data_IF_174155665334
#
_entry.id   IF_174155665334
#
_cell.length_a   1.000
_cell.length_b   1.000
_cell.length_c   1.000
_cell.angle_alpha   90.00
_cell.angle_beta   90.00
_cell.angle_gamma   90.00
#
_symmetry.space_group_name_H-M   'P 1'
#
loop_
_entity.id
_entity.type
_entity.pdbx_description
1 polymer ?
#
# COMPACT_ATOMS: atom_id res chain seq x y z
N UNK A 1 -32.86 28.26 15.52
CA UNK A 1 -31.73 27.84 15.88
C UNK A 1 -31.68 26.37 15.45
N UNK A 2 -31.12 26.02 14.11
CA UNK A 2 -30.59 25.33 13.36
C UNK A 2 -29.38 24.76 13.68
N UNK A 3 -29.51 23.12 14.54
CA UNK A 3 -28.32 22.64 14.83
C UNK A 3 -27.75 22.32 13.95
N UNK A 4 -26.82 22.97 13.29
CA UNK A 4 -25.88 22.17 12.48
C UNK A 4 -24.85 21.25 13.30
N UNK A 5 -25.35 19.78 12.89
CA UNK A 5 -24.75 18.58 13.21
C UNK A 5 -23.42 18.61 12.55
N UNK A 6 -22.24 19.13 12.88
CA UNK A 6 -20.41 18.77 12.56
C UNK A 6 -20.64 17.38 12.32
N UNK A 7 -21.17 16.58 11.23
CA UNK A 7 -20.43 14.85 11.45
C UNK A 7 -19.24 15.68 11.38
N UNK A 8 -18.41 14.46 12.63
CA UNK A 8 -17.14 14.62 13.02
C UNK A 8 -16.96 13.50 11.32
N UNK A 9 -16.03 14.00 10.85
CA UNK A 9 -15.37 13.56 9.21
C UNK A 9 -14.59 12.64 9.97
N UNK A 10 -14.90 10.95 9.67
CA UNK A 10 -14.42 10.03 10.14
C UNK A 10 -12.58 10.28 9.34
N UNK A 11 -11.72 10.16 9.86
CA UNK A 11 -10.55 9.85 8.90
C UNK A 11 -10.81 8.58 8.07
N UNK A 12 -9.79 9.06 6.81
CA UNK A 12 -9.83 8.26 5.37
C UNK A 12 -9.05 7.46 5.40
N UNK A 13 -7.93 6.69 4.63
CA UNK A 13 -6.70 6.22 5.00
C UNK A 13 -6.81 5.71 3.53
N UNK A 14 -5.45 5.90 2.96
CA UNK A 14 -4.61 5.57 1.58
C UNK A 14 -3.53 5.12 2.21
N UNK A 15 -3.33 3.55 1.93
CA UNK A 15 -2.07 2.58 1.87
C UNK A 15 -1.98 2.58 0.69
N UNK A 16 0.01 2.75 1.05
CA UNK A 16 0.40 2.79 -0.91
C UNK A 16 1.74 1.57 -0.17
N UNK A 17 1.46 0.70 -0.75
CA UNK A 17 2.52 -0.50 -1.24
C UNK A 17 3.39 0.21 -2.11
N UNK A 18 4.43 0.36 -1.71
CA UNK A 18 5.90 0.16 -2.97
C UNK A 18 6.64 -1.11 -3.13
N UNK A 19 6.65 -1.87 -3.96
CA UNK A 19 7.41 -3.25 -3.78
C UNK A 19 9.16 -2.98 -3.86
N UNK A 20 9.55 -3.79 -2.84
CA UNK A 20 11.12 -3.86 -3.08
C UNK A 20 11.92 -2.65 -3.06
N UNK A 21 11.13 -1.68 -2.42
CA UNK A 21 11.57 -0.41 -2.24
C UNK A 21 12.83 -0.15 -0.69
N UNK A 22 13.71 0.20 -1.07
CA UNK A 22 15.21 0.03 0.18
C UNK A 22 15.27 1.85 0.05
N UNK A 23 14.08 2.42 1.34
CA UNK A 23 13.84 3.35 1.31
C UNK A 23 15.07 4.73 1.75
N UNK A 24 15.86 4.30 2.05
CA UNK A 24 16.79 5.31 2.45
C UNK A 24 17.82 5.22 1.32
N UNK A 25 18.00 3.67 0.52
CA UNK A 25 18.67 4.36 -0.61
C UNK A 25 17.92 5.07 -1.82
N UNK A 26 16.54 5.30 -1.64
CA UNK A 26 15.78 5.87 -2.56
C UNK A 26 16.32 7.20 -2.17
N UNK A 27 15.94 7.65 -0.91
CA UNK A 27 15.96 9.36 -0.41
C UNK A 27 17.86 9.45 -0.40
N UNK A 28 18.78 8.58 -0.19
CA UNK A 28 20.10 9.12 -0.45
C UNK A 28 20.21 9.25 -1.79
N UNK A 29 19.98 9.05 -3.17
CA UNK A 29 19.81 9.36 -4.03
C UNK A 29 19.57 10.22 -5.11
N UNK A 30 18.31 11.20 -3.83
CA UNK A 30 17.70 12.68 -4.60
C UNK A 30 17.10 12.07 -5.30
N UNK A 31 16.59 11.26 -5.98
CA UNK A 31 15.59 10.59 -6.88
C UNK A 31 14.05 10.33 -6.08
N UNK A 32 13.76 10.45 -5.02
CA UNK A 32 12.38 10.26 -4.07
C UNK A 32 12.33 11.73 -2.92
N UNK A 33 11.97 12.54 -3.55
CA UNK A 33 11.70 14.02 -2.89
C UNK A 33 10.48 14.06 -2.27
N UNK A 34 9.22 13.57 -2.39
CA UNK A 34 8.42 13.32 -2.05
C UNK A 34 8.31 11.97 -0.40
N UNK A 35 8.78 11.20 -0.84
CA UNK A 35 9.12 10.27 0.29
C UNK A 35 9.76 10.59 1.18
N UNK A 36 11.13 11.54 0.92
CA UNK A 36 11.93 12.42 1.60
C UNK A 36 11.03 12.66 2.64
N UNK A 37 10.19 14.09 2.17
CA UNK A 37 9.60 14.58 2.81
C UNK A 37 8.67 13.78 3.89
N UNK A 38 7.97 12.82 3.07
CA UNK A 38 6.36 12.60 3.95
C UNK A 38 7.36 11.31 4.85
N UNK A 39 8.63 11.32 4.67
CA UNK A 39 9.46 10.70 5.88
C UNK A 39 10.04 11.33 7.19
N UNK A 40 10.28 12.63 6.95
CA UNK A 40 10.65 13.35 7.43
C UNK A 40 9.92 14.84 8.42
N UNK A 41 8.35 14.63 7.93
CA UNK A 41 7.64 15.13 8.50
C UNK A 41 6.24 14.47 8.62
N UNK A 42 6.68 13.32 9.12
CA UNK A 42 5.52 12.01 9.95
C UNK A 42 5.71 11.06 11.01
N UNK A 43 4.91 10.45 11.13
CA UNK A 43 5.34 9.09 11.52
C UNK A 43 6.19 8.11 10.99
N UNK A 44 7.22 7.68 11.48
CA UNK A 44 7.95 6.31 10.58
C UNK A 44 8.40 5.48 11.79
N UNK A 45 8.90 4.31 11.38
CA UNK A 45 9.01 3.22 11.78
C UNK A 45 9.53 2.46 10.62
N UNK A 46 10.97 1.57 11.30
CA UNK A 46 11.49 0.73 10.35
C UNK A 46 10.54 -1.03 11.11
N UNK A 47 10.25 -1.72 9.87
CA UNK A 47 9.90 -2.85 10.08
C UNK A 47 10.77 -3.95 9.89
N UNK A 48 10.50 -5.42 10.29
CA UNK A 48 11.38 -6.30 9.75
C UNK A 48 10.63 -7.06 9.23
N UNK A 49 10.39 -7.70 7.92
CA UNK A 49 9.90 -8.80 7.57
C UNK A 49 10.32 -10.05 7.66
N UNK A 50 9.25 -11.17 7.89
CA UNK A 50 9.79 -12.54 7.99
C UNK A 50 9.89 -13.48 6.96
N UNK A 51 10.80 -14.45 7.29
CA UNK A 51 11.04 -14.98 6.38
C UNK A 51 10.45 -15.83 5.49
N UNK A 52 10.35 -16.03 4.13
CA UNK A 52 11.11 -16.06 3.05
C UNK A 52 10.68 -14.26 2.61
N UNK A 53 11.69 -13.82 2.44
CA UNK A 53 11.61 -12.27 1.89
C UNK A 53 10.58 -12.26 0.75
N UNK A 54 9.44 -12.70 0.48
CA UNK A 54 8.70 -12.89 -1.24
C UNK A 54 7.35 -12.10 -1.13
N UNK A 55 7.25 -11.91 -1.93
CA UNK A 55 6.23 -10.36 -2.56
C UNK A 55 5.00 -10.89 -1.77
N UNK A 56 4.55 -12.45 -2.09
CA UNK A 56 2.96 -12.88 -1.82
C UNK A 56 3.15 -13.15 -0.47
N UNK A 57 3.94 -13.74 0.60
CA UNK A 57 4.02 -14.19 2.47
C UNK A 57 3.76 -12.51 2.96
N UNK A 58 4.94 -11.70 2.78
CA UNK A 58 5.00 -10.82 2.62
C UNK A 58 3.86 -9.59 3.03
N UNK A 59 3.18 -9.40 1.67
CA UNK A 59 2.09 -8.71 1.12
C UNK A 59 0.80 -8.87 1.80
N UNK A 60 0.74 -10.61 2.12
CA UNK A 60 -0.61 -10.98 2.60
C UNK A 60 0.16 -10.91 3.68
N UNK A 61 0.73 -10.90 4.90
CA UNK A 61 0.99 -10.15 6.09
C UNK A 61 0.51 -8.73 6.35
N UNK A 62 1.24 -8.07 5.18
CA UNK A 62 0.98 -6.21 5.52
C UNK A 62 -0.35 -6.05 5.53
N UNK A 63 -1.21 -6.81 4.28
CA UNK A 63 -2.60 -6.46 4.31
C UNK A 63 -3.69 -7.21 4.96
N UNK A 64 -3.60 -8.30 5.68
CA UNK A 64 -4.63 -8.96 6.60
C UNK A 64 -3.93 -9.19 8.38
N UNK A 65 -2.87 -8.87 7.97
CA UNK A 65 -2.78 -8.36 9.87
C UNK A 65 -2.50 -9.83 10.88
N UNK A 66 -2.27 -11.05 10.24
CA UNK A 66 -1.79 -12.09 10.43
C UNK A 66 -0.62 -13.07 9.32
N UNK A 67 0.06 -13.44 10.08
CA UNK A 67 1.31 -14.09 9.82
C UNK A 67 1.04 -15.43 8.66
N UNK A 68 2.14 -15.61 8.20
CA UNK A 68 2.37 -17.27 7.20
C UNK A 68 1.11 -18.21 8.50
N UNK A 69 1.00 -18.45 9.41
CA UNK A 69 0.87 -19.80 10.61
C UNK A 69 -0.45 -19.53 9.81
N UNK A 70 -1.00 -18.74 9.74
CA UNK A 70 -2.55 -18.50 9.48
C UNK A 70 -3.52 -18.38 8.13
N UNK A 71 -2.55 -17.50 7.30
CA UNK A 71 -2.61 -16.99 5.86
C UNK A 71 -2.04 -18.25 4.73
N UNK A 72 -1.00 -19.01 5.24
CA UNK A 72 -0.79 -20.34 4.69
C UNK A 72 0.41 -19.53 3.08
N UNK A 73 0.35 -18.45 3.15
CA UNK A 73 1.04 -17.90 1.62
C UNK A 73 2.18 -17.99 2.18
N UNK A 74 3.27 -18.75 1.05
CA UNK A 74 4.79 -19.29 1.57
C UNK A 74 5.61 -18.37 0.07
N UNK A 75 4.72 -18.66 -1.15
CA UNK A 75 5.78 -17.92 -2.15
C UNK A 75 4.38 -17.17 -3.13
N UNK A 76 4.97 -16.79 -4.26
CA UNK A 76 4.36 -16.34 -5.07
C UNK A 76 3.15 -17.17 -5.98
N UNK A 77 3.38 -18.35 -5.80
CA UNK A 77 2.48 -19.30 -6.74
C UNK A 77 1.13 -19.61 -6.14
N UNK A 78 0.28 -18.59 -4.51
CA UNK A 78 -0.42 -18.75 -3.99
C UNK A 78 -0.99 -20.61 -3.80
N UNK A 79 -0.29 -21.19 -3.64
CA UNK A 79 -0.55 -22.78 -3.59
C UNK A 79 -0.91 -23.21 -2.15
N UNK A 80 -2.13 -23.69 -2.23
CA UNK A 80 -2.82 -24.28 -1.01
C UNK A 80 -2.28 -23.30 0.56
N UNK A 81 -2.67 -21.75 0.32
CA UNK A 81 -3.12 -21.11 0.95
C UNK A 81 -4.30 -21.04 1.68
N UNK A 82 -4.79 -20.13 2.62
CA UNK A 82 -5.91 -20.20 3.69
C UNK A 82 -5.96 -18.56 3.37
N UNK A 83 -6.17 -17.42 2.47
CA UNK A 83 -7.05 -16.25 2.68
C UNK A 83 -8.22 -16.23 3.15
N UNK A 84 -9.22 -17.43 2.83
CA UNK A 84 -10.52 -17.36 3.67
C UNK A 84 -10.63 -16.91 5.41
N UNK A 85 -9.16 -17.39 5.61
CA UNK A 85 -9.02 -16.97 7.36
C UNK A 85 -8.70 -16.02 7.67
N UNK A 86 -7.88 -15.09 6.37
CA UNK A 86 -7.33 -13.97 6.66
C UNK A 86 -7.72 -12.87 5.93
N UNK A 87 -8.91 -12.28 6.06
CA UNK A 87 -9.31 -11.12 5.52
C UNK A 87 -8.88 -10.21 5.43
N UNK A 88 -8.06 -9.69 4.17
CA UNK A 88 -7.65 -8.50 4.51
C UNK A 88 -8.44 -7.00 4.54
N UNK A 89 -7.03 -6.36 4.58
CA UNK A 89 -7.75 -4.38 5.32
C UNK A 89 -9.06 -4.26 5.32
N UNK A 90 -9.38 -3.99 4.05
CA UNK A 90 -10.44 -3.74 3.38
C UNK A 90 -11.60 -4.43 3.38
N UNK A 91 -11.70 -5.61 3.76
CA UNK A 91 -12.85 -6.54 3.89
C UNK A 91 -12.87 -6.54 5.64
N UNK A 92 -11.49 -6.36 6.67
CA UNK A 92 -11.90 -6.06 7.90
C UNK A 92 -12.61 -4.73 8.04
N UNK A 93 -12.13 -3.33 7.03
CA UNK A 93 -12.52 -2.18 7.93
C UNK A 93 -13.73 -2.24 7.31
N UNK A 94 -14.32 -3.05 6.45
CA UNK A 94 -15.97 -2.91 5.77
C UNK A 94 -16.84 -3.53 6.54
N UNK A 95 -16.13 -4.83 7.66
CA UNK A 95 -16.75 -5.64 8.72
C UNK A 95 -17.26 -4.98 9.61
N UNK A 96 -16.32 -4.01 10.49
CA UNK A 96 -16.18 -3.14 11.08
C UNK A 96 -17.33 -2.32 11.12
N UNK A 97 -17.13 -1.53 9.51
CA UNK A 97 -18.15 -0.14 9.21
C UNK A 97 -18.82 -0.85 8.31
N UNK A 98 -20.49 -1.06 7.89
CA UNK A 98 -20.82 -1.40 7.02
C UNK A 98 -21.27 -0.67 6.07
N UNK A 99 -20.71 0.90 6.57
CA UNK A 99 -21.34 1.75 5.74
C UNK A 99 -20.04 2.20 4.97
N UNK A 100 -19.10 1.93 4.92
CA UNK A 100 -17.88 2.32 4.46
C UNK A 100 -17.52 2.22 2.66
N UNK A 101 -16.95 3.02 1.98
CA UNK A 101 -16.38 2.81 0.71
C UNK A 101 -14.90 2.70 0.34
N UNK A 102 -15.15 1.08 -0.46
CA UNK A 102 -13.43 0.93 0.04
C UNK A 102 -12.91 0.68 -1.68
N UNK A 103 -11.86 1.02 -1.89
CA UNK A 103 -10.94 0.79 -3.17
C UNK A 103 -9.41 0.11 -3.40
N UNK A 104 -9.46 -0.48 -4.26
CA UNK A 104 -7.90 -1.05 -4.56
C UNK A 104 -7.62 -0.75 -5.64
N UNK A 105 -6.40 -0.40 -6.15
CA UNK A 105 -5.87 -1.01 -7.19
C UNK A 105 -4.62 -1.37 -7.39
N UNK A 106 -3.90 -2.02 -8.18
CA UNK A 106 -2.57 -3.01 -7.85
C UNK A 106 -2.37 -3.40 -9.79
N UNK A 107 -1.02 -3.40 -9.86
CA UNK A 107 -0.76 -4.21 -11.11
C UNK A 107 0.02 -5.25 -10.94
N UNK A 108 -0.35 -5.90 -9.83
CA UNK A 108 0.08 -7.06 -9.46
C UNK A 108 -1.24 -7.85 -9.58
N UNK A 109 -1.01 -9.46 -10.38
CA UNK A 109 -2.64 -9.96 -10.34
C UNK A 109 -2.34 -10.78 -9.24
N UNK A 110 -1.88 -11.43 -8.14
CA UNK A 110 -1.79 -12.23 -7.21
C UNK A 110 -2.79 -11.17 -6.03
N UNK A 111 -2.28 -10.07 -6.12
CA UNK A 111 -3.25 -9.31 -4.85
C UNK A 111 -4.67 -8.78 -5.42
N UNK A 112 -5.13 -8.46 -6.43
CA UNK A 112 -6.22 -7.97 -6.76
C UNK A 112 -6.89 -8.98 -8.08
N UNK A 113 -6.33 -9.22 -9.09
CA UNK A 113 -7.24 -9.97 -10.31
C UNK A 113 -8.42 -11.31 -9.61
N UNK A 114 -9.34 -10.99 -9.45
CA UNK A 114 -10.87 -12.25 -9.46
C UNK A 114 -10.11 -13.38 -10.03
N UNK A 115 -9.65 -13.40 -11.09
CA UNK A 115 -9.22 -14.67 -12.26
C UNK A 115 -8.08 -15.32 -11.87
N UNK A 116 -6.92 -14.94 -11.03
CA UNK A 116 -5.54 -15.01 -10.84
C UNK A 116 -5.76 -16.11 -9.81
N UNK A 117 -4.61 -16.71 -9.12
CA UNK A 117 -4.22 -17.80 -8.23
C UNK A 117 -4.36 -16.79 -6.90
N UNK A 118 -4.32 -15.66 -6.90
CA UNK A 118 -5.00 -14.30 -5.51
C UNK A 118 -6.75 -14.36 -6.07
N UNK A 119 -6.92 -13.13 -5.22
CA UNK A 119 -6.74 -12.28 -4.74
C UNK A 119 -6.47 -12.08 -3.06
N UNK A 120 -5.13 -11.39 -2.46
CA UNK A 120 -5.40 -10.91 -1.37
C UNK A 120 -6.81 -10.09 -1.00
N UNK A 121 -6.57 -8.86 -1.89
CA UNK A 121 -7.33 -8.18 -1.74
C UNK A 121 -8.78 -8.78 -2.31
N UNK A 122 -9.88 -9.40 -1.78
CA UNK A 122 -11.09 -9.97 -1.64
C UNK A 122 -11.92 -8.88 -2.59
N UNK A 123 -12.32 -9.67 -3.70
CA UNK A 123 -13.17 -9.03 -4.56
C UNK A 123 -14.46 -8.31 -4.29
N UNK A 124 -15.12 -9.21 -2.94
CA UNK A 124 -16.26 -8.42 -2.83
C UNK A 124 -17.19 -8.33 -3.70
N UNK A 125 -18.39 -9.20 -4.53
CA UNK A 125 -18.50 -8.55 -5.80
C UNK A 125 -20.34 -8.11 -5.70
N UNK A 126 -20.80 -8.16 -3.91
CA UNK A 126 -22.22 -7.80 -4.01
C UNK A 126 -21.59 -6.23 -3.10
N UNK A 127 -20.55 -6.05 -2.59
CA UNK A 127 -20.00 -4.44 -2.44
C UNK A 127 -19.83 -3.87 -3.66
N UNK A 128 -19.51 -4.90 -4.50
CA UNK A 128 -19.33 -3.75 -5.97
C UNK A 128 -20.59 -3.45 -7.01
N UNK A 129 -21.56 -4.45 -6.82
CA UNK A 129 -23.22 -4.00 -7.37
C UNK A 129 -23.06 -2.79 -6.87
N UNK A 130 -22.89 -2.83 -5.26
CA UNK A 130 -23.52 -1.54 -4.63
C UNK A 130 -23.07 -0.39 -4.36
N UNK A 131 -21.41 -0.18 -4.82
CA UNK A 131 -20.82 1.09 -4.93
C UNK A 131 -19.90 1.23 -3.92
N UNK A 132 -20.01 0.14 -3.00
CA UNK A 132 -19.07 0.31 -1.51
C UNK A 132 -17.86 -0.26 -1.75
N UNK A 133 -17.76 -1.05 -2.78
CA UNK A 133 -15.95 -2.00 -3.11
C UNK A 133 -16.00 -1.24 -4.38
N UNK A 134 -14.86 -0.99 -5.01
CA UNK A 134 -14.34 -0.35 -6.01
C UNK A 134 -12.83 -1.15 -6.53
N UNK A 135 -12.69 -1.97 -7.30
CA UNK A 135 -11.34 -2.60 -7.63
C UNK A 135 -10.84 -1.86 -9.02
N UNK A 136 -9.01 -2.07 -9.42
CA UNK A 136 -8.82 -1.13 -10.77
C UNK A 136 -7.26 -2.46 -11.08
N UNK A 137 -7.86 -2.90 -11.76
CA UNK A 137 -6.88 -4.27 -11.95
C UNK A 137 -6.09 -4.27 -13.62
N UNK A 138 -5.01 -3.89 -13.32
CA UNK A 138 -4.12 -4.11 -14.44
C UNK A 138 -2.62 -5.12 -14.72
N UNK A 139 -2.78 -5.64 -15.75
CA UNK A 139 -1.43 -6.98 -15.47
C UNK A 139 -0.09 -6.28 -15.78
N UNK A 140 0.57 -6.00 -14.96
CA UNK A 140 1.96 -5.39 -14.60
C UNK A 140 2.81 -6.54 -15.57
N UNK A 141 2.41 -7.90 -14.84
CA UNK A 141 3.75 -9.16 -15.55
C UNK A 141 3.88 -9.16 -17.34
N UNK A 142 2.26 -9.31 -17.87
CA UNK A 142 2.17 -9.03 -19.27
C UNK A 142 2.47 -7.67 -19.66
N UNK A 143 1.92 -5.94 -19.41
CA UNK A 143 1.99 -5.21 -19.84
C UNK A 143 3.36 -3.93 -19.64
N UNK A 144 4.19 -4.87 -18.48
CA UNK A 144 5.16 -4.02 -18.11
C UNK A 144 4.91 -2.63 -16.75
N UNK A 145 5.37 -2.83 -15.84
CA UNK A 145 5.46 -1.88 -14.61
C UNK A 145 5.57 -0.35 -14.98
N UNK A 146 6.43 0.29 -15.84
CA UNK A 146 6.54 1.51 -15.95
C UNK A 146 5.47 1.99 -16.52
N UNK A 147 4.31 1.22 -17.32
CA UNK A 147 3.22 2.03 -17.69
C UNK A 147 1.97 1.40 -16.83
N UNK A 148 2.19 0.40 -16.26
CA UNK A 148 0.81 -0.28 -15.13
C UNK A 148 0.99 1.02 -13.93
N UNK A 149 1.96 1.17 -13.48
CA UNK A 149 1.87 1.49 -12.41
C UNK A 149 1.65 3.33 -12.43
N UNK A 150 1.56 3.79 -13.89
CA UNK A 150 1.03 5.01 -14.14
C UNK A 150 -0.45 4.97 -14.65
N UNK A 151 -0.96 3.75 -14.66
CA UNK A 151 -2.48 3.83 -14.85
C UNK A 151 -2.86 3.49 -13.78
N UNK A 152 -2.31 2.82 -12.78
CA UNK A 152 -2.74 2.44 -11.51
C UNK A 152 -2.77 3.97 -10.65
N UNK A 153 -1.82 5.17 -10.62
CA UNK A 153 -2.05 6.19 -9.93
C UNK A 153 -3.06 6.75 -10.78
N UNK A 154 -3.67 7.18 -11.80
CA UNK A 154 -4.12 7.78 -12.54
C UNK A 154 -5.78 7.11 -12.03
N UNK A 155 -5.72 5.99 -11.69
CA UNK A 155 -7.22 5.71 -11.50
C UNK A 155 -7.47 6.04 -9.97
N UNK A 156 -6.19 5.84 -9.18
CA UNK A 156 -5.89 5.81 -8.07
C UNK A 156 -6.48 7.46 -7.39
N UNK A 157 -6.29 8.80 -8.69
CA UNK A 157 -6.14 10.00 -8.37
C UNK A 157 -7.52 10.10 -8.33
N UNK A 158 -8.17 9.94 -9.55
CA UNK A 158 -9.46 9.96 -9.54
C UNK A 158 -10.46 9.27 -8.56
N UNK A 159 -10.33 8.06 -8.26
CA UNK A 159 -10.82 7.36 -7.30
C UNK A 159 -11.15 8.54 -6.18
N UNK A 160 -9.79 8.89 -5.41
CA UNK A 160 -9.58 9.83 -4.51
C UNK A 160 -10.40 11.00 -4.99
N UNK A 161 -10.28 11.74 -5.94
CA UNK A 161 -11.33 12.98 -6.33
C UNK A 161 -12.73 12.36 -6.27
N UNK A 162 -13.20 11.51 -7.10
CA UNK A 162 -14.33 11.34 -7.76
C UNK A 162 -15.06 10.71 -5.95
N UNK A 163 -14.47 9.76 -5.78
CA UNK A 163 -14.99 8.63 -4.62
C UNK A 163 -14.50 8.95 -3.52
N UNK A 164 -13.89 9.60 -3.04
CA UNK A 164 -13.25 9.69 -1.54
C UNK A 164 -12.86 8.50 -1.11
N UNK A 165 -13.12 7.42 -1.22
CA UNK A 165 -13.19 6.12 -0.63
C UNK A 165 -12.38 6.36 0.89
N UNK A 166 -13.52 5.75 1.98
CA UNK A 166 -12.98 5.67 3.28
C UNK A 166 -11.71 4.79 3.67
N UNK A 167 -11.26 3.71 3.04
CA UNK A 167 -9.92 3.28 3.36
C UNK A 167 -9.50 2.79 1.74
N UNK A 168 -8.30 2.60 1.12
CA UNK A 168 -7.68 2.89 -0.22
C UNK A 168 -6.66 1.65 0.16
N UNK A 169 -6.46 0.96 -0.96
CA UNK A 169 -4.81 0.09 -1.40
C UNK A 169 -4.23 0.66 -2.54
N UNK A 170 -3.39 0.90 -2.70
CA UNK A 170 -2.78 1.39 -3.92
C UNK A 170 -1.49 0.56 -3.96
N UNK A 171 -0.96 -0.13 -5.30
CA UNK A 171 0.36 -0.88 -4.93
C UNK A 171 1.20 -0.51 -6.27
N UNK A 172 2.49 -0.44 -6.39
CA UNK A 172 3.13 -0.07 -7.43
C UNK A 172 4.21 -0.97 -7.66
N UNK A 173 4.77 -1.78 -8.21
CA UNK A 173 5.86 -2.66 -8.67
C UNK A 173 6.93 -2.72 -9.31
N UNK A 174 6.89 -1.25 -9.84
CA UNK A 174 8.42 -0.81 -10.85
C UNK A 174 9.56 -1.13 -10.22
N UNK A 175 9.46 -0.38 -9.10
CA UNK A 175 11.06 -0.50 -8.18
C UNK A 175 11.21 -1.82 -8.27
N UNK A 176 10.29 -2.87 -7.64
CA UNK A 176 10.77 -4.47 -7.81
C UNK A 176 11.27 -4.80 -8.69
N UNK A 177 10.68 -4.74 -10.05
CA UNK A 177 11.05 -4.73 -10.93
C UNK A 177 12.72 -4.70 -11.80
N UNK A 178 12.07 -3.29 -11.56
CA UNK A 178 13.66 -2.61 -11.98
C UNK A 178 15.55 -3.36 -11.01
N UNK A 179 15.13 -3.44 -9.98
CA UNK A 179 15.70 -3.83 -9.43
C UNK A 179 16.00 -5.71 -9.37
N UNK A 180 15.51 -6.31 -9.59
CA UNK A 180 15.67 -7.75 -10.27
C UNK A 180 16.58 -7.58 -11.61
N UNK A 181 16.01 -6.58 -12.26
CA UNK A 181 16.78 -6.43 -14.05
C UNK A 181 18.23 -5.80 -13.68
N UNK A 182 18.69 -4.98 -12.91
CA UNK A 182 19.60 -4.25 -13.16
C UNK A 182 20.39 -4.25 -12.06
N UNK A 183 19.53 -4.42 -10.73
CA UNK A 183 20.19 -4.84 -9.23
C UNK A 183 20.00 -3.12 -8.75
N UNK A 184 20.01 -2.84 -7.32
CA UNK A 184 19.27 -1.30 -6.24
C UNK A 184 20.57 -0.75 -6.48
N UNK A 185 21.83 -0.45 -6.81
CA UNK A 185 22.79 0.37 -6.13
C UNK A 185 22.94 1.45 -7.90
N UNK A 186 22.28 1.30 -8.88
CA UNK A 186 22.53 2.79 -9.54
C UNK A 186 21.15 2.48 -10.80
N UNK A 187 21.30 3.20 -12.06
CA UNK A 187 20.40 3.09 -13.06
C UNK A 187 19.32 2.60 -12.61
N UNK A 188 18.40 2.17 -13.75
CA UNK A 188 16.72 1.58 -13.47
C UNK A 188 16.05 1.79 -12.43
N UNK A 189 16.42 1.50 -11.33
CA UNK A 189 15.76 1.03 -9.93
C UNK A 189 15.76 2.63 -9.23
N UNK A 190 16.74 3.66 -9.52
CA UNK A 190 16.25 5.16 -9.66
C UNK A 190 15.74 6.10 -10.41
N UNK A 191 15.69 4.91 -11.52
CA UNK A 191 14.62 5.84 -12.45
C UNK A 191 13.32 5.42 -12.68
N UNK A 192 12.71 4.44 -12.00
CA UNK A 192 11.34 3.71 -11.23
C UNK A 192 11.35 4.05 -9.77
N UNK A 193 12.13 4.70 -9.36
CA UNK A 193 11.74 5.20 -7.63
C UNK A 193 11.53 6.67 -7.98
N UNK A 194 12.86 7.61 -9.00
CA UNK A 194 12.06 9.00 -9.41
C UNK A 194 10.23 9.14 -9.90
N UNK A 195 10.19 7.95 -10.71
CA UNK A 195 8.79 7.54 -10.96
C UNK A 195 7.96 7.53 -9.96
N UNK A 196 7.96 6.74 -9.62
CA UNK A 196 7.01 6.18 -8.29
C UNK A 196 6.30 7.27 -7.36
N UNK A 197 7.96 8.06 -6.68
CA UNK A 197 7.77 9.47 -5.90
C UNK A 197 6.83 10.06 -6.77
N UNK A 198 7.24 10.65 -8.31
CA UNK A 198 6.02 10.99 -8.33
C UNK A 198 4.68 11.18 -8.54
N UNK A 199 4.56 9.35 -9.01
CA UNK A 199 2.67 8.72 -8.86
C UNK A 199 2.29 9.48 -6.97
N UNK A 200 3.28 9.04 -6.13
CA UNK A 200 2.88 9.25 -4.52
C UNK A 200 2.41 11.01 -4.72
N UNK A 201 3.55 11.61 -5.29
CA UNK A 201 3.31 13.52 -5.32
C UNK A 201 1.79 13.82 -5.49
N UNK A 202 1.45 13.01 -6.71
CA UNK A 202 -0.12 13.18 -7.60
C UNK A 202 -1.23 12.71 -6.39
N UNK A 203 -1.13 11.47 -6.11
CA UNK A 203 -2.27 11.06 -4.72
C UNK A 203 -1.89 12.24 -3.79
N UNK A 204 -0.74 12.50 -3.31
CA UNK A 204 -0.79 13.29 -2.04
C UNK A 204 -1.50 14.35 -2.59
N UNK A 205 -1.37 14.82 -3.57
CA UNK A 205 -1.36 17.13 -4.45
C UNK A 205 -3.36 16.63 -4.14
N UNK A 206 -4.04 15.32 -4.98
CA UNK A 206 -5.38 14.91 -4.57
C UNK A 206 -6.36 15.09 -3.06
N UNK A 207 -5.35 14.42 -2.22
CA UNK A 207 -5.68 14.32 -0.84
C UNK A 207 -5.74 16.08 0.20
N UNK A 208 -4.48 16.85 -0.26
CA UNK A 208 -4.48 17.93 -0.06
C UNK A 208 -5.23 18.92 -0.76
N UNK A 209 -6.06 18.94 -2.23
CA UNK A 209 -7.19 19.49 -2.79
C UNK A 209 -8.54 18.68 -2.06
N UNK A 210 -8.41 17.32 -1.35
CA UNK A 210 -9.68 17.61 -0.97
C UNK A 210 -10.27 17.86 0.84
N UNK A 211 -9.10 17.91 0.95
CA UNK A 211 -8.79 18.70 2.70
C UNK A 211 -8.63 20.24 2.61
N UNK A 212 -8.28 20.70 1.55
CA UNK A 212 -8.84 22.85 1.23
C UNK A 212 -9.83 22.86 1.13
N UNK A 213 -10.81 22.00 0.43
CA UNK A 213 -11.93 22.26 -0.46
C UNK A 213 -12.85 21.75 0.41
N UNK A 214 -12.91 20.31 1.14
CA UNK A 214 -14.08 19.57 2.03
C UNK A 214 -13.90 19.12 3.20
N UNK A 215 -12.66 19.77 3.89
CA UNK A 215 -11.96 19.46 5.20
C UNK A 215 -12.46 18.07 5.72
N UNK A 216 -12.43 17.37 4.78
CA UNK A 216 -11.65 16.14 4.65
C UNK A 216 -10.35 15.92 5.62
N UNK A 217 -10.50 14.21 6.08
CA UNK A 217 -9.52 14.07 7.14
C UNK A 217 -9.04 12.76 6.61
N UNK A 218 -7.39 13.06 5.98
CA UNK A 218 -6.60 11.62 5.38
C UNK A 218 -5.58 11.05 6.21
N UNK A 219 -5.08 9.99 6.39
CA UNK A 219 -4.13 9.54 6.69
C UNK A 219 -3.22 8.64 5.35
N UNK A 220 -2.49 9.07 5.09
CA UNK A 220 -1.68 8.69 4.04
C UNK A 220 -0.67 7.67 4.68
N UNK A 221 -0.40 6.50 4.04
CA UNK A 221 0.48 5.42 4.73
C UNK A 221 1.21 4.45 3.59
N UNK A 222 2.61 4.58 3.76
CA UNK A 222 3.54 4.12 2.37
C UNK A 222 4.04 3.06 3.30
N UNK A 223 4.38 1.80 2.78
CA UNK A 223 5.03 0.71 3.29
C UNK A 223 5.91 -0.09 1.94
N UNK A 224 6.55 -0.84 2.37
CA UNK A 224 7.31 -1.93 1.60
C UNK A 224 6.93 -3.19 1.56
N UNK A 225 7.47 -4.25 1.34
CA UNK A 225 6.93 -5.47 1.53
C UNK A 225 8.51 -6.44 1.89
N UNK A 226 9.31 -6.02 1.01
CA UNK A 226 11.02 -6.21 1.31
C UNK A 226 11.99 -5.26 0.82
N UNK A 227 13.16 -5.42 1.24
CA UNK A 227 14.31 -4.90 0.22
C UNK A 227 14.96 -6.02 -0.60
N UNK A 228 15.56 -5.83 -1.17
CA UNK A 228 16.55 -5.75 -2.23
C UNK A 228 18.35 -6.73 -1.87
N UNK A 229 18.59 -7.69 -2.59
CA UNK A 229 20.26 -7.36 -2.41
C UNK A 229 20.95 -6.46 -3.49
N UNK A 230 21.79 -6.20 -3.50
CA UNK A 230 22.84 -4.74 -4.46
C UNK A 230 22.62 -5.66 -5.71
N UNK A 231 22.93 -6.39 -5.40
CA UNK A 231 23.06 -7.21 -7.66
C UNK A 231 21.40 -7.14 -7.97
N UNK A 232 20.75 -7.29 -7.07
CA UNK A 232 18.88 -7.24 -7.67
C UNK A 232 18.66 -8.77 -6.89
N UNK A 233 17.85 -8.98 -6.73
CA UNK A 233 16.50 -10.15 -5.61
C UNK A 233 17.05 -10.40 -4.25
N UNK A 234 15.69 -11.14 -3.99
CA UNK A 234 15.31 -11.37 -2.57
C UNK A 234 15.44 -12.58 -2.32
N UNK A 235 14.37 -13.10 -1.22
CA UNK A 235 14.42 -14.18 -0.41
C UNK A 235 14.79 -14.58 0.35
N UNK A 236 16.22 -14.10 0.51
CA UNK A 236 16.93 -14.13 1.72
C UNK A 236 16.58 -13.63 3.17
N UNK A 237 17.58 -14.26 3.74
CA UNK A 237 17.90 -13.57 5.56
C UNK A 237 18.32 -12.37 5.51
N UNK A 238 19.27 -11.61 4.66
CA UNK A 238 19.70 -10.15 4.84
C UNK A 238 19.42 -9.11 5.39
N UNK A 239 19.94 -8.34 6.51
CA UNK A 239 18.93 -7.19 7.01
C UNK A 239 18.54 -6.50 5.79
N UNK A 240 19.36 -6.14 4.57
CA UNK A 240 18.55 -5.58 2.98
C UNK A 240 17.38 -6.04 3.03
N UNK A 241 17.65 -7.35 2.58
CA UNK A 241 16.34 -7.99 2.04
C UNK A 241 14.89 -7.84 2.93
N UNK A 242 15.58 -8.07 5.05
CA UNK A 242 14.18 -7.93 5.18
C UNK A 242 13.80 -6.70 5.95
N UNK A 243 14.74 -5.80 5.40
CA UNK A 243 14.06 -4.21 5.80
C UNK A 243 12.71 -3.87 5.23
N UNK A 244 12.11 -3.31 5.85
CA UNK A 244 10.66 -2.83 5.53
C UNK A 244 10.66 -1.23 6.15
N UNK A 245 9.48 -0.93 6.06
CA UNK A 245 9.16 0.49 7.00
C UNK A 245 7.63 0.84 6.91
N UNK A 246 7.42 1.63 8.17
CA UNK A 246 5.78 2.57 7.58
C UNK A 246 6.04 3.79 7.58
N UNK A 247 5.49 5.06 7.02
CA UNK A 247 5.76 5.82 7.08
C UNK A 247 4.19 6.72 7.27
N UNK A 248 3.59 7.22 7.81
CA UNK A 248 2.14 7.54 8.35
C UNK A 248 2.13 9.38 8.45
N UNK A 249 1.23 9.38 7.60
CA UNK A 249 1.10 10.97 7.28
C UNK A 249 -0.65 11.15 7.77
N UNK A 250 -0.47 12.18 8.79
CA UNK A 250 -1.73 12.65 8.55
C UNK A 250 -2.47 13.97 7.63
N UNK A 251 -3.17 14.31 7.16
CA UNK A 251 -3.82 15.42 6.32
C UNK A 251 -4.94 15.84 6.66
N UNK A 252 -4.93 16.94 7.69
CA UNK A 252 -6.08 17.74 8.01
C UNK A 252 -6.50 16.79 10.20
N UNK A 253 -5.65 15.82 10.21
CA UNK A 253 -5.21 15.27 11.16
C UNK A 253 -4.19 15.41 11.75
N UNK A 254 -3.77 14.47 13.22
CA UNK A 254 -2.27 14.84 13.84
C UNK A 254 -1.65 13.11 12.92
N UNK A 255 -0.20 13.41 13.04
CA UNK A 255 0.41 11.75 12.88
C UNK A 255 -0.05 11.31 13.89
N UNK A 256 -0.09 9.68 13.35
CA UNK A 256 -0.68 9.01 14.67
C UNK A 256 0.54 8.48 15.50
N UNK A 257 0.07 8.25 16.87
CA UNK A 257 1.34 7.99 17.78
C UNK A 257 1.34 6.52 18.50
N UNK A 258 1.77 6.05 17.14
CA UNK A 258 1.77 4.23 17.19
C UNK A 258 3.19 3.71 18.09
N UNK A 259 3.38 2.60 18.23
CA UNK A 259 4.27 2.38 18.76
C UNK A 259 5.41 2.40 18.25
N UNK A 260 6.91 2.61 18.66
CA UNK A 260 8.53 3.04 17.85
C UNK A 260 8.82 1.90 17.12
N UNK A 261 8.01 0.71 17.67
CA UNK A 261 9.26 -0.26 16.63
C UNK A 261 7.19 -1.05 16.85
N UNK A 262 7.06 -1.06 15.15
CA UNK A 262 5.56 -2.26 14.82
C UNK A 262 5.99 -3.43 13.93
N UNK A 263 5.37 -4.45 14.02
CA UNK A 263 5.41 -5.28 13.57
C UNK A 263 4.50 -5.58 12.00
N UNK A 264 5.05 -6.16 10.45
CA UNK A 264 4.41 -6.30 9.82
C UNK A 264 2.96 -6.31 9.96
N UNK A 265 2.95 -7.40 10.87
CA UNK A 265 1.40 -8.27 10.89
C UNK A 265 0.28 -7.47 11.83
N UNK A 266 1.08 -6.38 12.62
CA UNK A 266 0.61 -5.08 13.30
C UNK A 266 -0.06 -3.68 12.69
N UNK A 267 0.05 -3.69 11.51
CA UNK A 267 0.10 -2.79 10.49
C UNK A 267 -1.60 -2.47 10.37
N UNK A 268 -2.08 -3.76 10.00
CA UNK A 268 -3.33 -2.99 10.17
C UNK A 268 -4.63 -3.08 10.84
N UNK A 269 -4.01 -3.71 12.22
CA UNK A 269 -4.55 -3.09 13.47
C UNK A 269 -4.75 -1.87 13.66
N UNK A 270 -3.54 -1.40 13.52
CA UNK A 270 -3.16 0.38 13.61
C UNK A 270 -3.82 0.90 12.76
N UNK A 271 -4.46 0.44 11.39
CA UNK A 271 -4.85 1.00 10.62
C UNK A 271 -6.51 1.63 10.60
N UNK A 272 -6.92 0.19 11.08
CA UNK A 272 -8.51 0.27 11.17
C UNK A 272 -8.86 1.01 12.87
N UNK A 273 -7.67 1.29 13.40
CA UNK A 273 -7.92 1.88 14.88
C UNK A 273 -8.57 3.26 14.35
N UNK A 274 -7.53 3.78 13.23
CA UNK A 274 -8.02 5.14 12.72
C UNK A 274 -9.64 5.46 12.28
N UNK A 275 -10.02 4.55 11.84
CA UNK A 275 -11.70 4.34 10.92
C UNK A 275 -12.20 4.64 12.38
#
# INVERSE_FOLDING_TARGET
MSYSFSMTSQTKILLIGIDGLILQRAIDSGRAATLATLRADSYFSEMVVDMPTVSGPSWTTLLTGVTQQVHKVIDNDYGNHNLAAAPDLLTQARMLKPEIVTYAAAGWPPLIDPNDVGPVIRTRVADQSTGKHSIFVRDGETNGYETVDVEVAQDAVRAIREIAPDASFVYFCGADEAGHLDGTIEGSYFDAINRIDGLVAQMHHAILERHRMLKEKWLIVITTDHGHRDEGGHGGDSPQERASFVIAHGVGVQHPSWPPQIKPEELVGHLLSTL
#
